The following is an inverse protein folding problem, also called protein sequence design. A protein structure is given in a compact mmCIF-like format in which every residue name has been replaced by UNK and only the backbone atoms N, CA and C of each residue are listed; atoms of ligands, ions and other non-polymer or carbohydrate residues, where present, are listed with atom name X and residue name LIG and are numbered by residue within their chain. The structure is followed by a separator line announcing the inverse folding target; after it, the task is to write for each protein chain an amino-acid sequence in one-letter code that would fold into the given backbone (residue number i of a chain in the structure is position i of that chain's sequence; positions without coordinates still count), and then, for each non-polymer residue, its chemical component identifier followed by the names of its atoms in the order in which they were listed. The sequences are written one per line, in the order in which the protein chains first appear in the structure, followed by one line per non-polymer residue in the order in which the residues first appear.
data_IF_671392296088
#
_entry.id   IF_671392296088
#
_cell.length_a   1.000
_cell.length_b   1.000
_cell.length_c   1.000
_cell.angle_alpha   90.00
_cell.angle_beta   90.00
_cell.angle_gamma   90.00
#
_symmetry.space_group_name_H-M   'P 1'
#
loop_
_entity.id
_entity.type
_entity.pdbx_description
1 polymer ?
#
# COMPACT_ATOMS: atom_id res chain seq x y z
N UNK A 1 2.99 -106.86 -53.43
CA UNK A 1 3.02 -104.67 -52.44
C UNK A 1 3.93 -104.58 -52.99
N UNK A 2 4.13 -104.29 -54.29
CA UNK A 2 5.80 -103.83 -54.66
C UNK A 2 5.70 -102.26 -55.87
N UNK A 3 4.80 -101.65 -55.43
CA UNK A 3 4.24 -100.47 -56.40
C UNK A 3 4.18 -99.36 -55.72
N UNK A 4 4.97 -98.77 -54.13
CA UNK A 4 5.31 -97.53 -53.91
C UNK A 4 6.27 -97.24 -53.49
N UNK A 5 7.50 -98.20 -53.92
CA UNK A 5 8.60 -97.95 -53.36
C UNK A 5 9.26 -96.87 -54.89
N UNK A 6 8.57 -96.06 -55.83
CA UNK A 6 9.23 -95.86 -57.12
C UNK A 6 8.60 -94.38 -57.36
N UNK A 7 8.58 -93.31 -56.10
CA UNK A 7 8.53 -92.44 -56.06
C UNK A 7 9.40 -91.37 -55.29
N UNK A 8 10.40 -91.58 -54.69
CA UNK A 8 11.46 -90.88 -54.43
C UNK A 8 12.68 -90.67 -55.69
N UNK A 9 13.00 -89.98 -56.29
CA UNK A 9 14.18 -89.87 -56.91
C UNK A 9 13.80 -89.04 -58.19
N UNK A 10 13.18 -88.07 -58.24
CA UNK A 10 12.97 -87.15 -59.45
C UNK A 10 13.04 -85.38 -58.86
N UNK A 11 14.16 -85.29 -58.04
CA UNK A 11 14.02 -83.42 -57.94
C UNK A 11 14.43 -82.82 -58.86
N UNK A 12 12.72 -82.33 -59.56
CA UNK A 12 12.85 -81.64 -60.60
C UNK A 12 14.13 -80.60 -60.66
N UNK A 13 15.67 -81.25 -61.50
CA UNK A 13 16.77 -80.34 -61.67
C UNK A 13 16.63 -79.17 -63.11
N UNK A 14 16.79 -78.22 -63.06
CA UNK A 14 16.32 -77.29 -64.00
C UNK A 14 18.18 -76.53 -63.47
N UNK A 15 18.55 -76.55 -64.80
CA UNK A 15 19.80 -75.62 -64.73
C UNK A 15 21.14 -76.32 -63.63
N UNK A 16 20.97 -77.64 -62.84
CA UNK A 16 21.53 -78.22 -61.94
C UNK A 16 21.52 -77.64 -60.93
N UNK A 17 20.48 -76.73 -60.61
CA UNK A 17 20.18 -76.27 -59.05
C UNK A 17 18.86 -77.40 -58.98
N UNK A 18 18.86 -78.10 -57.56
CA UNK A 18 17.90 -78.84 -57.23
C UNK A 18 16.64 -77.30 -56.27
N UNK A 19 15.23 -78.07 -56.08
CA UNK A 19 14.22 -77.31 -55.82
C UNK A 19 14.87 -75.65 -54.45
N UNK A 20 15.55 -76.66 -53.38
CA UNK A 20 16.58 -75.77 -52.27
C UNK A 20 16.92 -74.43 -53.03
N UNK A 21 17.91 -74.68 -54.37
CA UNK A 21 18.61 -73.62 -55.30
C UNK A 21 18.16 -72.55 -55.66
N UNK A 22 16.68 -73.33 -56.29
CA UNK A 22 15.85 -72.20 -57.36
C UNK A 22 15.42 -71.24 -56.18
N UNK A 23 14.77 -72.00 -54.95
CA UNK A 23 14.47 -70.96 -53.69
C UNK A 23 15.71 -70.16 -53.23
N UNK A 24 16.63 -70.33 -52.84
CA UNK A 24 17.87 -69.78 -52.66
C UNK A 24 18.25 -68.17 -53.61
N UNK A 25 17.63 -68.88 -54.91
CA UNK A 25 17.78 -67.30 -56.13
C UNK A 25 16.85 -66.82 -56.12
N UNK A 26 15.46 -66.83 -55.79
CA UNK A 26 14.56 -66.39 -55.55
C UNK A 26 14.70 -65.52 -54.30
N UNK A 27 15.27 -65.96 -53.31
CA UNK A 27 15.67 -64.94 -52.20
C UNK A 27 16.75 -63.86 -52.28
N UNK A 28 17.85 -64.49 -52.69
CA UNK A 28 18.42 -63.51 -53.62
C UNK A 28 17.89 -62.46 -54.49
N UNK A 29 16.91 -62.55 -55.45
CA UNK A 29 16.58 -61.92 -56.32
C UNK A 29 15.64 -60.78 -55.86
N UNK A 30 14.97 -61.34 -54.28
CA UNK A 30 14.01 -60.22 -53.70
C UNK A 30 15.13 -59.66 -52.71
N UNK A 31 16.02 -60.54 -52.23
CA UNK A 31 17.36 -59.05 -51.36
C UNK A 31 17.80 -58.33 -52.33
N UNK A 32 17.76 -58.79 -53.75
CA UNK A 32 18.47 -57.52 -54.51
C UNK A 32 17.50 -56.58 -54.47
N UNK A 33 16.32 -56.67 -55.40
CA UNK A 33 15.03 -56.04 -55.12
C UNK A 33 15.05 -54.81 -54.03
N UNK A 34 14.91 -55.74 -52.91
CA UNK A 34 14.91 -54.96 -51.48
C UNK A 34 16.17 -53.99 -51.15
N UNK A 35 17.36 -54.64 -51.69
CA UNK A 35 18.47 -52.97 -51.51
C UNK A 35 18.29 -52.25 -52.76
N UNK A 36 17.72 -52.57 -53.68
CA UNK A 36 17.46 -51.59 -55.01
C UNK A 36 16.50 -50.49 -54.64
N UNK A 37 15.02 -51.13 -54.22
CA UNK A 37 14.35 -50.35 -53.42
C UNK A 37 14.81 -49.57 -52.48
N UNK A 38 15.97 -49.82 -51.57
CA UNK A 38 16.44 -48.79 -50.50
C UNK A 38 15.51 -49.26 -48.95
N UNK A 39 14.73 -50.27 -48.98
CA UNK A 39 14.16 -50.52 -47.79
C UNK A 39 14.55 -50.80 -46.68
N UNK A 40 16.09 -51.07 -46.58
CA UNK A 40 16.64 -50.76 -45.25
C UNK A 40 16.79 -49.23 -44.81
N UNK A 41 17.13 -48.05 -46.05
CA UNK A 41 17.27 -46.65 -45.42
C UNK A 41 15.82 -45.79 -44.89
N UNK A 42 14.67 -46.50 -45.70
CA UNK A 42 13.33 -46.22 -45.05
C UNK A 42 13.22 -46.73 -44.08
N UNK A 43 13.37 -47.38 -43.32
CA UNK A 43 13.82 -48.39 -41.86
C UNK A 43 14.10 -47.69 -40.74
N UNK A 44 15.48 -47.26 -41.73
CA UNK A 44 16.48 -45.99 -40.80
C UNK A 44 16.43 -44.63 -40.84
N UNK A 45 15.38 -44.29 -41.68
CA UNK A 45 15.03 -42.74 -41.72
C UNK A 45 13.96 -42.60 -40.84
N UNK A 46 12.60 -43.88 -40.83
CA UNK A 46 11.76 -43.63 -39.72
C UNK A 46 11.91 -43.72 -38.58
N UNK A 47 13.36 -44.38 -37.97
CA UNK A 47 13.70 -44.35 -36.80
C UNK A 47 14.61 -43.57 -36.21
N UNK A 48 15.30 -42.66 -36.91
CA UNK A 48 16.06 -41.11 -37.37
C UNK A 48 14.69 -40.41 -36.96
N UNK A 49 14.18 -40.39 -37.60
CA UNK A 49 12.66 -39.57 -37.30
C UNK A 49 12.11 -39.47 -35.62
N UNK A 50 12.08 -40.77 -35.64
CA UNK A 50 11.18 -41.15 -34.70
C UNK A 50 12.25 -40.35 -33.54
N UNK A 51 13.71 -40.85 -33.55
CA UNK A 51 14.92 -40.13 -32.26
C UNK A 51 14.77 -38.70 -32.23
N UNK A 52 14.71 -38.32 -33.48
CA UNK A 52 14.50 -36.37 -33.78
C UNK A 52 13.52 -36.02 -33.37
N UNK A 53 11.89 -36.44 -32.88
CA UNK A 53 11.05 -36.52 -32.35
C UNK A 53 11.35 -36.37 -30.72
N UNK A 54 11.17 -37.69 -30.38
CA UNK A 54 12.09 -37.92 -29.09
C UNK A 54 12.68 -36.57 -28.08
N UNK A 55 13.97 -36.55 -29.51
CA UNK A 55 14.74 -35.44 -28.52
C UNK A 55 14.04 -34.07 -28.65
N UNK A 56 13.69 -34.06 -29.68
CA UNK A 56 12.41 -32.25 -29.53
C UNK A 56 11.95 -32.52 -28.48
N UNK A 57 10.98 -33.45 -28.01
CA UNK A 57 9.95 -33.26 -26.65
C UNK A 57 11.07 -33.23 -25.55
N UNK A 58 11.81 -33.84 -25.30
CA UNK A 58 12.75 -33.84 -24.30
C UNK A 58 13.32 -32.73 -24.28
N UNK A 59 14.42 -31.94 -25.22
CA UNK A 59 14.60 -30.63 -25.39
C UNK A 59 13.08 -29.23 -24.60
N UNK A 60 12.19 -29.46 -25.33
CA UNK A 60 10.71 -28.74 -25.12
C UNK A 60 10.45 -28.50 -23.87
N UNK A 61 10.23 -30.28 -23.60
CA UNK A 61 9.92 -30.74 -21.68
C UNK A 61 11.19 -29.90 -20.64
N UNK A 62 12.16 -29.98 -21.02
CA UNK A 62 13.64 -29.69 -20.32
C UNK A 62 13.46 -28.19 -20.05
N UNK A 63 13.28 -27.35 -21.53
CA UNK A 63 12.53 -25.89 -21.70
C UNK A 63 12.14 -25.21 -20.86
N UNK A 64 10.85 -26.34 -20.62
CA UNK A 64 9.81 -25.78 -19.35
C UNK A 64 9.64 -26.14 -18.32
N UNK A 65 10.73 -27.34 -17.76
CA UNK A 65 10.64 -27.54 -16.68
C UNK A 65 11.92 -26.16 -16.01
N UNK A 66 12.60 -26.16 -16.83
CA UNK A 66 13.56 -24.50 -16.75
C UNK A 66 13.12 -23.22 -16.10
N UNK A 67 11.89 -23.23 -17.31
CA UNK A 67 10.78 -21.95 -17.34
C UNK A 67 10.28 -21.66 -15.87
N UNK A 68 9.64 -23.25 -15.68
CA UNK A 68 8.86 -23.32 -14.52
C UNK A 68 9.64 -23.36 -12.92
N UNK A 69 10.84 -23.72 -13.01
CA UNK A 69 11.80 -23.44 -12.23
C UNK A 69 12.34 -22.06 -11.75
N UNK A 70 12.43 -21.34 -13.38
CA UNK A 70 12.60 -19.48 -12.95
C UNK A 70 11.42 -18.98 -12.32
N UNK A 71 10.31 -19.39 -13.04
CA UNK A 71 9.39 -18.52 -12.34
C UNK A 71 9.20 -18.76 -10.93
N UNK A 72 9.19 -20.06 -10.34
CA UNK A 72 8.97 -20.65 -9.33
C UNK A 72 9.78 -19.31 -8.61
N UNK A 73 11.04 -19.34 -8.43
CA UNK A 73 12.18 -18.50 -8.12
C UNK A 73 11.70 -17.03 -7.94
N UNK A 74 11.28 -16.83 -8.61
CA UNK A 74 10.55 -15.65 -8.89
C UNK A 74 9.48 -15.26 -7.85
N UNK A 75 8.36 -15.86 -8.29
CA UNK A 75 7.45 -16.15 -6.80
C UNK A 75 7.74 -16.01 -5.65
N UNK A 76 8.93 -16.75 -5.26
CA UNK A 76 9.42 -16.64 -3.95
C UNK A 76 10.09 -15.94 -3.74
N UNK A 77 11.09 -15.09 -4.55
CA UNK A 77 11.72 -13.93 -4.45
C UNK A 77 10.76 -12.48 -3.84
N UNK A 78 9.76 -12.38 -4.96
CA UNK A 78 8.75 -11.44 -4.44
C UNK A 78 7.40 -11.71 -3.21
N UNK A 79 7.51 -12.75 -3.00
CA UNK A 79 6.07 -13.18 -1.84
C UNK A 79 7.08 -12.77 -0.67
N UNK A 80 8.66 -13.31 -0.47
CA UNK A 80 9.95 -12.86 0.18
C UNK A 80 10.09 -11.11 0.39
N UNK A 81 9.75 -11.12 -0.62
CA UNK A 81 9.65 -9.06 -1.34
C UNK A 81 8.41 -8.66 0.04
N UNK A 82 7.48 -8.93 -0.95
CA UNK A 82 6.14 -8.51 -0.16
C UNK A 82 6.32 -8.65 1.26
N UNK A 83 6.98 -9.50 2.07
CA UNK A 83 6.64 -9.72 3.26
C UNK A 83 7.46 -8.41 4.01
N UNK A 84 8.82 -8.86 3.44
CA UNK A 84 9.69 -7.57 3.89
C UNK A 84 8.93 -6.45 3.86
N UNK A 85 7.92 -5.78 2.90
CA UNK A 85 7.60 -4.80 2.14
C UNK A 85 6.38 -4.33 3.02
N UNK A 86 5.60 -5.16 3.70
CA UNK A 86 4.41 -4.91 4.36
C UNK A 86 5.04 -4.99 5.63
N UNK A 87 5.98 -5.80 6.47
CA UNK A 87 6.55 -4.81 8.09
C UNK A 87 7.01 -3.90 7.49
N UNK A 88 7.81 -3.21 6.34
CA UNK A 88 8.48 -1.67 6.77
C UNK A 88 7.30 -1.09 6.49
N UNK A 89 5.72 -1.21 5.94
CA UNK A 89 4.72 -0.68 5.84
C UNK A 89 4.39 -0.70 7.40
N UNK A 90 3.94 -1.55 7.64
CA UNK A 90 3.80 -1.59 8.99
C UNK A 90 4.54 -0.85 10.21
N UNK A 91 5.62 -0.90 10.17
CA UNK A 91 6.92 -0.10 11.34
C UNK A 91 6.77 1.13 10.73
N UNK A 92 6.74 1.70 9.91
CA UNK A 92 6.47 3.03 9.09
C UNK A 92 5.39 3.59 9.67
N UNK A 93 4.42 3.00 9.35
CA UNK A 93 2.92 3.32 10.27
C UNK A 93 2.60 4.10 11.49
N UNK A 94 3.23 2.54 11.78
CA UNK A 94 3.63 2.43 13.78
C UNK A 94 4.21 3.72 14.08
N UNK A 95 5.37 4.15 13.42
CA UNK A 95 6.17 5.27 13.60
C UNK A 95 5.50 6.71 13.58
N UNK A 96 5.03 6.65 12.37
CA UNK A 96 4.09 7.89 11.89
C UNK A 96 2.64 7.92 13.06
N UNK A 97 1.90 7.02 13.07
CA UNK A 97 0.94 7.42 14.70
C UNK A 97 1.29 7.80 15.66
N UNK A 98 2.59 7.20 16.08
CA UNK A 98 3.09 7.75 17.07
C UNK A 98 4.01 9.18 17.32
N UNK A 99 4.10 9.40 15.90
CA UNK A 99 4.43 10.80 15.90
C UNK A 99 3.58 11.73 15.72
N UNK A 100 2.21 11.93 15.62
CA UNK A 100 0.67 11.94 15.27
C UNK A 100 0.28 12.61 16.53
N UNK A 101 0.28 11.33 17.31
CA UNK A 101 -0.38 11.39 18.68
C UNK A 101 0.40 12.20 19.67
N UNK A 102 2.01 12.31 19.53
CA UNK A 102 2.65 12.92 20.20
C UNK A 102 2.56 14.48 19.58
N UNK A 103 2.43 14.59 18.61
CA UNK A 103 2.07 16.47 17.97
C UNK A 103 1.06 16.63 18.20
N UNK A 104 -0.27 15.82 18.52
CA UNK A 104 -2.11 16.21 18.54
C UNK A 104 -1.65 16.35 20.30
N UNK A 105 -1.28 15.61 20.80
CA UNK A 105 -0.99 15.78 22.47
C UNK A 105 -0.45 17.42 22.83
N UNK A 106 0.78 17.71 22.16
CA UNK A 106 1.53 18.71 22.26
C UNK A 106 0.69 20.12 21.95
N UNK A 107 -0.21 19.65 20.70
CA UNK A 107 -1.09 20.84 19.84
C UNK A 107 -2.07 21.05 21.15
N UNK A 108 -2.78 20.32 21.53
CA UNK A 108 -3.50 20.40 22.62
C UNK A 108 -3.36 20.70 23.76
N UNK A 109 -2.35 20.54 24.11
CA UNK A 109 -1.58 20.84 25.92
C UNK A 109 -1.73 22.74 25.23
N UNK A 110 -0.96 23.00 24.23
CA UNK A 110 -0.47 24.13 23.71
C UNK A 110 -2.57 25.07 23.64
N UNK A 111 -3.09 24.73 23.14
CA UNK A 111 -4.59 24.80 22.33
C UNK A 111 -5.12 25.32 24.13
N UNK A 112 -5.13 24.29 25.22
CA UNK A 112 -5.04 24.29 26.15
C UNK A 112 -5.07 25.53 27.49
N UNK A 113 -3.61 25.35 27.30
CA UNK A 113 -2.99 26.95 27.80
C UNK A 113 -3.32 28.22 27.16
N UNK A 114 -3.49 28.43 25.92
CA UNK A 114 -3.68 29.87 25.06
C UNK A 114 -5.36 29.95 25.78
N UNK A 115 -6.97 28.74 25.87
CA UNK A 115 -7.69 29.29 26.62
C UNK A 115 -7.41 29.77 27.40
N UNK A 116 -6.79 28.58 28.67
CA UNK A 116 -6.83 29.32 29.84
C UNK A 116 -6.14 30.54 30.14
N UNK A 117 -5.46 31.16 29.84
CA UNK A 117 -4.71 32.74 29.62
C UNK A 117 -6.13 33.34 29.14
N UNK A 118 -6.38 33.11 27.94
CA UNK A 118 -7.82 33.96 27.72
C UNK A 118 -8.95 34.22 28.43
N UNK A 119 -9.07 32.74 28.74
CA UNK A 119 -10.27 32.73 30.40
C UNK A 119 -9.72 34.13 31.47
N UNK A 120 -8.80 33.62 31.62
CA UNK A 120 -7.75 34.37 32.85
C UNK A 120 -7.78 36.01 32.61
N UNK A 121 -7.49 36.31 31.30
CA UNK A 121 -7.73 37.87 30.71
C UNK A 121 -8.63 38.27 30.72
N UNK A 122 -10.13 37.45 30.40
CA UNK A 122 -11.29 38.42 30.58
C UNK A 122 -12.30 38.35 32.00
N UNK A 123 -11.35 37.44 32.61
CA UNK A 123 -12.12 37.44 34.08
C UNK A 123 -11.21 39.03 34.68
N UNK A 124 -10.25 39.03 34.78
CA UNK A 124 -8.94 40.28 34.86
C UNK A 124 -9.89 41.45 34.69
N UNK A 125 -10.13 41.34 32.74
CA UNK A 125 -10.95 42.56 32.60
C UNK A 125 -12.30 42.61 33.10
N UNK A 126 -13.04 41.86 33.41
CA UNK A 126 -14.79 41.72 34.26
C UNK A 126 -14.02 42.21 35.47
N UNK A 127 -13.43 41.70 36.26
CA UNK A 127 -13.17 42.35 37.58
C UNK A 127 -12.65 43.86 37.65
N UNK A 128 -12.00 44.13 36.53
CA UNK A 128 -11.60 45.45 36.68
C UNK A 128 -12.90 46.44 36.65
N UNK A 129 -13.42 45.57 35.25
CA UNK A 129 -14.81 46.59 35.17
C UNK A 129 -15.88 46.68 36.18
N UNK A 130 -15.85 45.16 36.92
CA UNK A 130 -16.97 45.60 38.03
C UNK A 130 -16.57 46.58 39.39
N UNK A 131 -15.06 46.43 39.56
CA UNK A 131 -14.21 47.35 40.83
C UNK A 131 -14.70 48.62 40.18
N UNK A 132 -14.75 49.13 38.84
CA UNK A 132 -15.14 50.57 38.43
C UNK A 132 -16.52 50.84 38.32
N UNK A 133 -17.41 49.84 38.19
CA UNK A 133 -18.78 50.12 38.41
C UNK A 133 -19.51 50.17 39.89
N UNK A 134 -18.68 49.48 40.73
CA UNK A 134 -19.18 49.63 42.04
C UNK A 134 -18.74 51.05 42.51
N UNK A 135 -17.40 51.47 42.09
CA UNK A 135 -16.93 53.33 42.77
C UNK A 135 -17.59 54.21 41.45
N UNK A 136 -17.95 53.60 40.43
CA UNK A 136 -18.96 54.81 40.06
C UNK A 136 -20.17 54.49 40.87
N UNK A 137 -21.33 53.83 41.32
CA UNK A 137 -22.18 53.73 42.06
C UNK A 137 -22.07 54.05 43.35
N UNK A 138 -21.32 54.52 43.73
CA UNK A 138 -20.40 54.54 45.21
C UNK A 138 -20.50 56.16 45.61
N UNK A 139 -19.97 56.19 43.90
CA UNK A 139 -19.88 58.09 43.66
C UNK A 139 -20.97 58.60 43.80
N UNK A 140 -21.97 57.97 42.96
CA UNK A 140 -23.52 58.51 42.23
C UNK A 140 -24.04 58.76 43.92
N UNK A 141 -24.19 57.84 44.53
CA UNK A 141 -25.03 57.50 45.71
C UNK A 141 -24.12 58.62 46.49
N UNK A 142 -23.30 58.87 46.93
CA UNK A 142 -22.68 60.11 47.91
C UNK A 142 -22.76 61.30 47.24
N UNK A 143 -23.19 61.47 46.09
CA UNK A 143 -23.32 62.81 45.08
C UNK A 143 -24.80 62.78 45.76
N UNK A 144 -25.40 62.06 45.43
CA UNK A 144 -27.13 62.39 45.71
C UNK A 144 -27.56 62.22 47.14
N UNK A 145 -26.83 61.74 48.04
CA UNK A 145 -26.75 61.99 49.53
C UNK A 145 -26.62 63.35 49.83
N UNK A 146 -25.41 63.90 49.14
CA UNK A 146 -24.75 65.34 49.73
C UNK A 146 -25.88 66.18 48.82
N UNK A 147 -26.36 66.08 48.09
CA UNK A 147 -27.40 67.02 47.18
C UNK A 147 -28.52 66.64 48.16
N UNK A 148 -28.80 65.65 48.82
CA UNK A 148 -29.90 65.58 49.87
C UNK A 148 -29.78 66.21 51.15
N UNK A 149 -28.69 66.13 51.36
CA UNK A 149 -28.40 67.06 52.90
C UNK A 149 -28.28 68.80 52.55
N UNK A 150 -27.56 68.91 51.21
CA UNK A 150 -27.93 70.24 51.04
C UNK A 150 -28.74 71.04 50.65
N UNK A 151 -30.04 70.11 50.05
CA UNK A 151 -31.02 70.98 49.55
C UNK A 151 -32.12 70.78 51.11
N UNK A 152 -31.68 69.65 52.23
CA UNK A 152 -32.55 70.20 53.61
C UNK A 152 -31.95 70.73 54.54
N UNK A 153 -30.66 71.22 54.22
CA UNK A 153 -29.72 72.30 55.07
C UNK A 153 -29.71 74.48 54.44
N UNK A 154 -30.15 73.99 53.06
CA UNK A 154 -30.15 74.92 52.58
C UNK A 154 -31.32 76.05 52.92
N UNK A 155 -30.71 77.01 53.40
CA UNK A 155 -31.14 78.28 54.12
C UNK A 155 -31.25 79.61 53.34
N UNK A 156 -32.14 80.82 53.71
CA UNK A 156 -31.66 82.19 53.18
C UNK A 156 -30.16 82.44 53.73
N UNK A 157 -30.35 82.42 54.77
CA UNK A 157 -28.96 81.92 55.76
C UNK A 157 -27.68 81.78 55.03
N UNK A 158 -27.61 80.37 54.71
CA UNK A 158 -26.75 79.81 53.97
C UNK A 158 -26.31 80.37 52.67
N UNK A 159 -27.44 80.87 51.49
CA UNK A 159 -27.62 81.26 50.85
C UNK A 159 -26.79 82.80 50.54
N UNK A 160 -26.98 83.93 51.28
CA UNK A 160 -26.24 84.91 51.41
C UNK A 160 -24.68 84.66 51.84
N UNK A 161 -24.31 83.81 52.95
CA UNK A 161 -22.59 83.45 53.03
C UNK A 161 -22.41 82.77 51.83
N UNK A 162 -22.72 82.19 50.80
CA UNK A 162 -22.40 81.58 49.59
C UNK A 162 -22.09 82.91 48.67
N UNK A 163 -22.85 83.70 48.79
CA UNK A 163 -22.84 85.27 48.08
C UNK A 163 -22.26 85.77 48.10
N UNK A 164 -22.15 86.09 49.77
CA UNK A 164 -20.88 87.11 49.92
C UNK A 164 -19.44 85.91 49.33
N UNK A 165 -19.29 84.70 50.09
CA UNK A 165 -17.79 84.27 49.75
C UNK A 165 -17.52 84.67 48.11
N UNK A 166 -18.72 84.12 47.42
CA UNK A 166 -18.09 84.28 46.01
C UNK A 166 -17.78 85.33 45.28
N UNK A 167 -18.43 86.43 46.05
CA UNK A 167 -18.12 87.88 45.67
C UNK A 167 -16.40 88.16 46.21
N UNK A 168 -15.94 87.70 47.33
CA UNK A 168 -14.54 87.64 48.04
C UNK A 168 -14.10 87.00 47.05
N UNK A 169 -13.94 85.58 46.34
CA UNK A 169 -12.84 85.25 45.82
C UNK A 169 -12.94 85.56 44.23
N UNK A 170 -13.97 85.98 44.22
CA UNK A 170 -13.51 87.14 42.23
C UNK A 170 -13.12 88.33 43.46
N UNK A 171 -12.99 88.80 43.98
CA UNK A 171 -12.11 90.22 44.69
C UNK A 171 -10.74 89.38 44.97
N UNK A 172 -10.47 88.39 45.13
CA UNK A 172 -9.34 87.58 45.63
C UNK A 172 -8.33 87.27 44.05
N UNK A 173 -9.02 86.59 43.27
CA UNK A 173 -8.72 86.24 41.84
C UNK A 173 -8.20 87.74 41.02
N UNK A 174 -8.42 89.22 41.45
CA UNK A 174 -8.88 89.93 40.41
C UNK A 174 -7.70 90.88 41.22
N UNK A 175 -6.67 90.77 41.79
CA UNK A 175 -5.85 91.38 42.95
C UNK A 175 -4.99 90.37 42.41
#
# INVERSE_FOLDING_TARGET
MLLTMLAEGAEASALGLNATGWVAVGMLIVFGIMLWAKVPGIVAGMLDKQIAEIKKTLDEAAGLRKEAEALKAEYEAKTAGAQAEAEALMDGAEKEAATLVAQAEADTKALIARRKKMAEEKIGAAERSAIAAVRAKAATAATQAAEAMIAARHDAAADKALVDKAIGDIGKALN
#
